data_IF_655163757324
#
_entry.id   IF_655163757324
#
_cell.length_a   1.000
_cell.length_b   1.000
_cell.length_c   1.000
_cell.angle_alpha   90.00
_cell.angle_beta   90.00
_cell.angle_gamma   90.00
#
_symmetry.space_group_name_H-M   'P 1'
#
loop_
_entity.id
_entity.type
_entity.pdbx_description
1 polymer ?
#
# COMPACT_ATOMS: atom_id res chain seq x y z
N UNK A 1 16.68 30.82 -8.97
CA UNK A 1 15.68 29.95 -9.03
C UNK A 1 15.82 29.10 -9.82
N UNK A 2 15.48 28.19 -10.84
CA UNK A 2 15.94 27.34 -11.77
C UNK A 2 16.84 25.83 -10.79
N UNK A 3 17.98 26.07 -10.74
CA UNK A 3 19.01 25.31 -9.90
C UNK A 3 18.76 24.98 -8.44
N UNK A 4 17.44 26.28 -7.63
CA UNK A 4 17.17 26.01 -6.39
C UNK A 4 16.39 24.60 -6.24
N UNK A 5 15.32 24.85 -7.41
CA UNK A 5 14.21 23.65 -7.86
C UNK A 5 15.05 22.26 -7.88
N UNK A 6 15.86 22.07 -8.57
CA UNK A 6 16.93 21.16 -8.98
C UNK A 6 17.46 20.79 -7.86
N UNK A 7 17.97 21.19 -6.83
CA UNK A 7 18.62 21.01 -5.56
C UNK A 7 17.15 20.78 -4.42
N UNK A 8 16.28 21.18 -4.42
CA UNK A 8 15.16 20.53 -3.58
C UNK A 8 14.85 19.06 -4.13
N UNK A 9 14.36 18.74 -5.49
CA UNK A 9 14.56 17.07 -6.49
C UNK A 9 15.48 16.48 -5.73
N UNK A 10 16.73 16.99 -5.73
CA UNK A 10 18.10 16.16 -5.45
C UNK A 10 17.87 15.64 -3.71
N UNK A 11 17.49 17.17 -3.15
CA UNK A 11 17.56 16.67 -1.31
C UNK A 11 16.00 15.56 -1.32
N UNK A 12 15.46 15.59 -1.71
CA UNK A 12 14.03 14.67 -2.33
C UNK A 12 14.46 13.08 -1.96
N UNK A 13 15.33 12.90 -3.53
CA UNK A 13 15.79 11.80 -3.85
C UNK A 13 16.42 11.25 -3.04
N UNK A 14 17.29 11.79 -2.30
CA UNK A 14 18.65 11.62 -1.26
C UNK A 14 17.73 11.03 -0.34
N UNK A 15 16.72 11.80 0.02
CA UNK A 15 16.15 11.31 1.54
C UNK A 15 15.28 9.90 1.59
N UNK A 16 15.02 9.86 0.18
CA UNK A 16 14.42 8.56 -0.59
C UNK A 16 15.08 7.07 -0.51
N UNK A 17 16.10 7.58 -0.93
CA UNK A 17 17.07 6.73 -0.95
C UNK A 17 17.69 6.36 0.64
N UNK A 18 17.45 7.19 1.21
CA UNK A 18 18.39 6.96 2.66
C UNK A 18 17.04 6.15 3.49
N UNK A 19 15.70 6.22 2.73
CA UNK A 19 14.82 5.44 3.55
C UNK A 19 14.81 3.96 3.18
N UNK A 20 14.67 3.72 1.77
CA UNK A 20 15.22 2.85 1.11
C UNK A 20 16.10 2.19 1.84
N UNK A 21 17.48 2.32 2.29
CA UNK A 21 18.63 1.41 3.07
C UNK A 21 18.53 1.56 4.19
N UNK A 22 17.62 2.21 5.59
CA UNK A 22 17.21 2.11 6.50
C UNK A 22 15.94 0.95 6.63
N UNK A 23 15.28 0.87 5.37
CA UNK A 23 14.01 -0.03 5.68
C UNK A 23 14.87 -1.19 5.27
N UNK A 24 15.60 -1.31 4.26
CA UNK A 24 16.42 -2.41 4.30
C UNK A 24 17.13 -3.18 4.96
N UNK A 25 17.80 -2.28 5.87
CA UNK A 25 18.51 -3.36 7.09
C UNK A 25 17.60 -3.82 7.51
N UNK A 26 16.08 -2.75 8.11
CA UNK A 26 15.20 -3.71 8.60
C UNK A 26 14.66 -4.66 8.64
N UNK A 27 14.23 -4.98 7.45
CA UNK A 27 13.85 -6.06 6.72
C UNK A 27 14.65 -7.11 6.95
N UNK A 28 16.28 -7.03 6.65
CA UNK A 28 17.05 -7.78 6.90
C UNK A 28 17.44 -9.02 8.43
N UNK A 29 16.72 -7.63 9.14
CA UNK A 29 16.66 -7.82 10.86
C UNK A 29 15.64 -8.92 11.21
N UNK A 30 14.32 -8.76 10.68
CA UNK A 30 13.05 -8.97 11.13
C UNK A 30 12.24 -9.52 10.20
N UNK A 31 12.50 -9.68 8.83
CA UNK A 31 12.02 -10.18 7.83
C UNK A 31 10.19 -9.97 8.26
N UNK A 32 9.32 -9.15 7.98
CA UNK A 32 8.03 -8.42 7.74
C UNK A 32 7.77 -8.00 6.83
N UNK A 33 6.51 -8.70 6.05
CA UNK A 33 6.14 -8.39 4.86
C UNK A 33 5.95 -7.05 4.40
N UNK A 34 4.79 -6.72 5.24
CA UNK A 34 4.92 -4.99 5.32
C UNK A 34 6.06 -4.67 4.81
N UNK A 35 7.04 -4.51 5.71
CA UNK A 35 8.16 -3.82 5.50
C UNK A 35 8.53 -3.53 3.97
N UNK A 36 8.99 -5.20 3.91
CA UNK A 36 9.18 -5.45 2.16
C UNK A 36 8.45 -4.67 1.42
N UNK A 37 7.08 -4.45 1.52
CA UNK A 37 5.91 -3.46 0.61
C UNK A 37 6.47 -2.54 0.80
N UNK A 38 6.74 -1.68 1.84
CA UNK A 38 6.93 -0.30 1.58
C UNK A 38 8.50 -0.28 1.25
N UNK A 39 9.41 -0.60 1.33
CA UNK A 39 10.85 -0.78 0.26
C UNK A 39 10.30 -0.86 -0.82
N UNK A 40 9.81 -1.41 -1.25
CA UNK A 40 9.69 -1.63 -2.87
C UNK A 40 8.62 -0.41 -3.20
N UNK A 41 8.13 0.09 -2.36
CA UNK A 41 6.73 1.26 -2.73
C UNK A 41 7.98 2.37 -3.17
N UNK A 42 8.63 2.44 -1.78
CA UNK A 42 9.77 3.67 -1.88
C UNK A 42 10.96 3.62 -3.19
N UNK A 43 11.34 2.24 -3.30
CA UNK A 43 11.50 2.38 -4.90
C UNK A 43 11.01 3.03 -6.23
N UNK A 44 9.68 2.30 -5.71
CA UNK A 44 8.73 3.43 -7.11
C UNK A 44 8.58 4.73 -7.01
N UNK A 45 8.90 5.39 -5.53
CA UNK A 45 8.61 6.91 -5.19
C UNK A 45 10.03 7.36 -5.86
N UNK A 46 11.12 6.57 -5.51
CA UNK A 46 12.46 7.14 -5.97
C UNK A 46 12.56 7.35 -7.18
N UNK A 47 11.87 6.15 -8.25
CA UNK A 47 11.78 6.18 -9.50
C UNK A 47 10.80 7.47 -10.35
N UNK A 48 9.74 7.81 -9.70
CA UNK A 48 8.85 8.74 -10.10
C UNK A 48 9.97 10.38 -9.68
N UNK A 49 10.05 10.27 -8.80
CA UNK A 49 11.53 11.11 -8.32
C UNK A 49 12.26 11.37 -9.57
N UNK A 50 13.11 10.50 -9.76
CA UNK A 50 14.19 10.63 -10.49
C UNK A 50 13.73 11.14 -12.29
N UNK A 51 12.45 10.67 -12.38
CA UNK A 51 11.92 10.80 -13.83
C UNK A 51 11.19 12.00 -13.81
N UNK A 52 10.91 12.92 -12.88
CA UNK A 52 11.00 13.94 -12.46
C UNK A 52 11.78 15.08 -12.36
N UNK A 53 13.34 15.01 -11.75
CA UNK A 53 14.45 15.84 -12.32
C UNK A 53 14.95 15.12 -13.33
N UNK A 54 15.06 14.67 -14.28
CA UNK A 54 15.21 14.39 -15.69
C UNK A 54 14.08 15.11 -16.56
N UNK A 55 12.95 14.74 -16.13
CA UNK A 55 11.71 15.91 -17.02
C UNK A 55 12.29 17.78 -16.82
N UNK A 56 12.60 18.40 -15.32
CA UNK A 56 12.87 19.07 -14.98
C UNK A 56 13.91 19.83 -15.49
N UNK A 57 14.70 19.08 -15.62
CA UNK A 57 16.17 19.31 -15.74
C UNK A 57 16.36 19.23 -17.31
N UNK A 58 15.81 18.39 -18.20
CA UNK A 58 16.02 18.37 -19.47
C UNK A 58 15.27 19.62 -20.20
N UNK A 59 13.82 20.38 -19.33
CA UNK A 59 13.09 21.51 -19.24
C UNK A 59 13.24 22.70 -19.36
N UNK A 60 14.74 22.94 -18.48
CA UNK A 60 15.46 23.71 -18.05
C UNK A 60 16.32 24.36 -18.83
N UNK A 61 17.19 23.20 -19.64
CA UNK A 61 18.32 23.49 -20.53
C UNK A 61 17.88 23.28 -22.57
N UNK A 62 16.55 22.73 -22.46
CA UNK A 62 16.65 22.57 -23.83
C UNK A 62 15.44 23.35 -24.21
N UNK A 63 15.45 23.82 -25.44
CA UNK A 63 14.20 24.81 -26.11
C UNK A 63 13.49 23.58 -27.41
N UNK A 64 14.09 22.54 -27.37
CA UNK A 64 12.92 21.55 -28.08
C UNK A 64 13.21 19.86 -27.88
N UNK A 65 12.43 19.81 -26.40
CA UNK A 65 12.26 18.62 -26.60
C UNK A 65 12.03 17.83 -27.61
N UNK A 66 12.00 16.69 -27.93
CA UNK A 66 11.48 15.48 -28.91
C UNK A 66 10.37 15.06 -28.61
N UNK A 67 9.48 15.05 -29.47
CA UNK A 67 8.05 14.19 -28.58
C UNK A 67 8.35 13.05 -28.37
N UNK A 68 9.98 12.11 -29.13
CA UNK A 68 10.52 10.42 -28.31
C UNK A 68 10.21 10.95 -26.50
N UNK A 69 11.18 11.76 -26.04
CA UNK A 69 11.61 11.81 -25.11
C UNK A 69 10.49 12.15 -23.86
N UNK A 70 9.32 13.20 -24.58
CA UNK A 70 8.20 13.11 -23.69
C UNK A 70 7.58 11.35 -23.21
N UNK A 71 7.90 10.82 -24.68
CA UNK A 71 7.19 9.76 -24.49
C UNK A 71 7.49 8.70 -23.43
N UNK A 72 8.77 8.55 -23.49
CA UNK A 72 9.81 7.75 -22.95
C UNK A 72 9.26 8.55 -20.78
N UNK A 73 9.47 9.83 -20.70
CA UNK A 73 9.37 10.34 -19.42
C UNK A 73 7.94 9.35 -19.48
N UNK A 74 6.96 10.13 -19.87
CA UNK A 74 5.00 9.52 -19.91
C UNK A 74 4.99 7.94 -19.44
N UNK A 75 5.74 7.04 -20.28
CA UNK A 75 5.93 5.86 -20.19
C UNK A 75 6.54 4.80 -18.73
N UNK A 76 7.39 5.86 -18.17
CA UNK A 76 8.49 5.90 -16.92
C UNK A 76 7.47 6.25 -16.07
N UNK A 77 6.58 7.67 -16.09
CA UNK A 77 5.91 7.89 -15.00
C UNK A 77 4.31 7.15 -15.18
N UNK A 78 4.27 6.24 -15.88
CA UNK A 78 3.14 5.45 -15.87
C UNK A 78 2.93 3.65 -15.15
N UNK A 79 4.80 3.16 -15.40
CA UNK A 79 5.06 2.12 -14.69
C UNK A 79 5.92 2.01 -13.61
N UNK A 80 6.01 3.25 -13.31
CA UNK A 80 6.54 3.69 -11.43
C UNK A 80 5.09 3.36 -10.89
N UNK A 81 4.26 4.29 -11.36
CA UNK A 81 3.06 5.08 -10.52
C UNK A 81 2.11 3.82 -10.55
N UNK A 82 2.11 2.80 -11.05
CA UNK A 82 1.26 1.54 -11.04
C UNK A 82 1.75 0.75 -10.03
N UNK A 83 3.17 1.08 -9.92
CA UNK A 83 4.44 -0.32 -9.54
C UNK A 83 3.85 0.69 -7.47
N UNK A 84 4.09 1.97 -7.59
CA UNK A 84 3.95 2.26 -6.46
C UNK A 84 2.19 2.29 -6.04
N UNK A 85 1.24 2.43 -6.80
CA UNK A 85 0.03 2.32 -5.92
C UNK A 85 -0.24 0.88 -6.00
N UNK A 86 0.13 -0.41 -6.15
CA UNK A 86 0.34 -2.07 -6.00
C UNK A 86 1.06 -2.30 -4.76
N UNK A 87 1.92 -1.69 -4.52
CA UNK A 87 3.14 -1.86 -3.61
C UNK A 87 2.12 -1.19 -2.55
N UNK A 88 2.19 -0.25 -2.32
CA UNK A 88 1.45 0.58 -1.25
C UNK A 88 0.13 0.35 -0.60
N UNK A 89 -0.49 -0.32 -1.87
CA UNK A 89 -1.50 -1.22 -1.63
C UNK A 89 -1.93 -2.56 -1.44
N UNK A 90 -1.00 -3.45 -1.39
CA UNK A 90 -0.28 -4.15 -1.08
C UNK A 90 0.34 -4.27 0.84
N UNK A 91 1.23 -3.21 0.64
CA UNK A 91 1.55 -2.86 2.00
C UNK A 91 0.13 -2.20 3.34
N UNK A 92 -0.64 -1.77 3.08
CA UNK A 92 -1.83 -1.02 3.26
C UNK A 92 -2.92 -2.25 3.89
N UNK A 93 -3.13 -3.43 2.91
CA UNK A 93 -3.63 -4.67 3.08
C UNK A 93 -2.51 -5.37 4.25
N UNK A 94 -1.65 -5.81 4.30
CA UNK A 94 -1.06 -6.98 5.07
C UNK A 94 -0.84 -6.02 6.48
N UNK A 95 -0.67 -4.26 6.41
CA UNK A 95 -0.72 -3.60 7.70
C UNK A 95 -2.10 -3.78 8.50
N UNK A 96 -3.41 -3.94 7.32
CA UNK A 96 -4.54 -4.74 7.86
C UNK A 96 -5.01 -6.00 8.54
N UNK A 97 -4.04 -6.86 8.54
CA UNK A 97 -4.47 -8.15 7.77
C UNK A 97 -5.63 -8.45 6.96
N UNK A 98 -5.65 -7.83 5.89
CA UNK A 98 -6.64 -8.00 4.48
C UNK A 98 -5.76 -8.96 3.64
N UNK A 99 -6.84 -10.04 3.43
CA UNK A 99 -6.52 -10.35 1.97
C UNK A 99 -6.46 -9.80 0.94
N UNK A 100 -5.76 -9.92 0.00
CA UNK A 100 -5.14 -9.11 -1.44
C UNK A 100 -5.37 -10.62 -2.14
N UNK A 101 -6.77 -10.87 -2.24
CA UNK A 101 -7.07 -12.36 -3.37
C UNK A 101 -6.74 -12.34 -4.78
N UNK A 102 -6.53 -12.82 -5.57
CA UNK A 102 -6.18 -13.19 -6.69
C UNK A 102 -7.07 -12.36 -7.78
N UNK A 103 -8.38 -12.53 -7.21
CA UNK A 103 -9.27 -11.87 -8.05
C UNK A 103 -9.23 -10.21 -7.81
N UNK A 104 -8.87 -9.65 -6.91
CA UNK A 104 -8.62 -8.84 -7.01
C UNK A 104 -7.66 -8.08 -7.23
N UNK A 105 -6.31 -8.64 -7.54
CA UNK A 105 -4.73 -8.53 -8.21
C UNK A 105 -5.43 -8.45 -9.89
N UNK A 106 -6.40 -9.30 -10.42
CA UNK A 106 -6.51 -9.68 -11.64
C UNK A 106 -7.36 -8.21 -12.00
N UNK A 107 -8.37 -7.78 -11.11
CA UNK A 107 -9.01 -6.88 -11.43
C UNK A 107 -8.20 -5.48 -11.31
N UNK A 108 -6.80 -5.43 -10.29
CA UNK A 108 -6.22 -3.90 -10.69
C UNK A 108 -5.64 -3.72 -11.42
N UNK A 109 -4.78 -4.98 -12.11
CA UNK A 109 -3.93 -5.08 -13.25
C UNK A 109 -4.57 -4.76 -14.33
N UNK A 110 -6.05 -5.15 -14.55
CA UNK A 110 -6.97 -4.78 -15.92
C UNK A 110 -6.93 -3.51 -15.55
N UNK A 111 -7.56 -3.03 -14.45
CA UNK A 111 -7.67 -1.32 -14.25
C UNK A 111 -6.62 -0.27 -14.43
N UNK A 112 -5.46 -0.85 -13.93
CA UNK A 112 -4.56 -0.42 -14.28
C UNK A 112 -3.81 -0.55 -16.09
N UNK A 113 -3.64 -1.27 -16.33
CA UNK A 113 -3.63 -1.47 -17.57
C UNK A 113 -4.53 -0.86 -18.69
N UNK A 114 -5.77 -0.91 -18.53
CA UNK A 114 -6.78 -0.11 -19.64
C UNK A 114 -6.48 1.21 -18.89
N UNK A 115 -6.03 1.90 -18.26
CA UNK A 115 -5.74 3.58 -17.66
C UNK A 115 -4.58 3.94 -18.45
N UNK A 116 -4.10 2.64 -18.26
CA UNK A 116 -2.47 3.33 -19.19
C UNK A 116 -3.12 3.52 -20.97
N UNK A 117 -3.58 2.54 -21.45
CA UNK A 117 -4.48 2.16 -22.92
C UNK A 117 -4.76 3.80 -22.98
N UNK A 118 -5.56 3.67 -22.37
CA UNK A 118 -6.21 5.24 -22.55
C UNK A 118 -5.32 6.27 -22.19
N UNK A 119 -4.79 6.28 -21.78
CA UNK A 119 -3.92 7.56 -21.28
C UNK A 119 -2.99 7.77 -22.32
N UNK A 120 -1.84 7.00 -22.57
CA UNK A 120 -1.07 6.78 -24.22
C UNK A 120 -2.18 7.26 -25.29
N UNK A 121 -3.34 6.94 -25.64
CA UNK A 121 -3.93 6.77 -26.49
C UNK A 121 -4.78 8.53 -26.33
N UNK A 122 -4.98 9.31 -25.32
CA UNK A 122 -5.44 10.18 -25.66
C UNK A 122 -3.91 11.61 -25.77
N UNK A 123 -2.51 10.95 -25.50
CA UNK A 123 -1.47 11.97 -25.63
C UNK A 123 -1.42 12.00 -27.19
N UNK A 124 -1.70 10.19 -27.66
CA UNK A 124 -1.49 10.79 -29.30
C UNK A 124 -2.62 11.67 -30.03
N UNK A 125 -3.40 11.42 -28.96
CA UNK A 125 -4.62 12.75 -29.81
C UNK A 125 -4.77 14.09 -29.40
N UNK A 126 -3.69 14.32 -28.21
CA UNK A 126 -3.23 15.55 -27.98
C UNK A 126 -1.97 15.79 -28.53
N UNK A 127 -0.82 14.98 -29.46
CA UNK A 127 -0.31 15.13 -29.89
C UNK A 127 -0.39 16.03 -31.54
N UNK A 128 -1.47 15.06 -31.71
CA UNK A 128 -1.98 15.33 -33.40
C UNK A 128 -3.46 16.83 -33.19
N UNK A 129 -2.98 17.85 -32.30
CA UNK A 129 -3.70 18.63 -32.24
C UNK A 129 -5.56 18.67 -32.07
N UNK A 130 -6.07 17.25 -32.10
CA UNK A 130 -7.19 16.92 -31.74
C UNK A 130 -7.87 17.70 -30.38
N UNK A 131 -7.11 17.56 -29.65
CA UNK A 131 -7.70 17.63 -27.82
C UNK A 131 -6.75 18.69 -27.74
N UNK A 132 -6.03 19.47 -28.25
CA UNK A 132 -5.15 20.68 -28.21
C UNK A 132 -5.88 21.56 -27.97
N UNK A 133 -6.87 22.01 -28.39
CA UNK A 133 -8.29 22.74 -29.19
C UNK A 133 -9.07 22.83 -27.83
N UNK A 134 -9.19 21.96 -27.01
CA UNK A 134 -10.18 21.89 -26.04
C UNK A 134 -9.36 21.52 -24.75
N UNK A 135 -8.77 21.24 -24.39
CA UNK A 135 -7.48 20.88 -23.09
C UNK A 135 -6.67 21.94 -23.35
N UNK A 136 -6.37 22.78 -22.50
CA UNK A 136 -4.79 23.51 -22.51
C UNK A 136 -4.16 23.02 -21.84
N UNK A 137 -4.30 22.16 -20.89
CA UNK A 137 -3.69 20.81 -20.07
C UNK A 137 -3.20 19.79 -20.94
N UNK A 138 -1.78 19.08 -20.71
CA UNK A 138 -1.76 17.73 -20.99
C UNK A 138 -2.70 16.97 -20.52
N UNK A 139 -3.57 15.99 -21.10
CA UNK A 139 -4.91 15.76 -20.70
C UNK A 139 -4.15 14.22 -19.84
N UNK A 140 -3.18 13.88 -20.38
CA UNK A 140 -2.08 12.99 -19.76
C UNK A 140 -1.63 13.42 -18.29
N UNK A 141 -1.73 14.53 -17.58
CA UNK A 141 -1.66 14.92 -16.85
C UNK A 141 -2.99 14.94 -15.57
N UNK A 142 -3.32 15.34 -16.13
CA UNK A 142 -5.33 14.82 -15.75
C UNK A 142 -5.16 13.35 -14.87
N UNK A 143 -5.02 12.49 -16.23
CA UNK A 143 -4.98 11.35 -15.63
C UNK A 143 -4.24 10.74 -15.35
N UNK A 144 -3.30 10.88 -14.89
CA UNK A 144 -2.11 10.36 -14.37
C UNK A 144 -2.36 10.67 -12.76
N UNK A 145 -2.89 11.85 -12.49
CA UNK A 145 -3.46 12.36 -11.07
C UNK A 145 -4.78 11.71 -10.72
N UNK A 146 -5.38 11.59 -11.69
CA UNK A 146 -6.68 10.58 -11.48
C UNK A 146 -6.57 9.45 -10.84
N UNK A 147 -5.46 8.72 -12.05
CA UNK A 147 -4.92 7.57 -10.86
C UNK A 147 -4.30 7.04 -10.15
N UNK A 148 -3.54 7.85 -9.87
CA UNK A 148 -2.63 8.24 -8.25
C UNK A 148 -4.16 8.05 -7.54
N UNK A 149 -4.73 8.98 -7.48
CA UNK A 149 -5.79 10.01 -6.77
C UNK A 149 -6.83 8.65 -6.61
N UNK A 150 -7.42 7.94 -7.79
CA UNK A 150 -7.94 6.80 -6.87
C UNK A 150 -7.37 5.53 -6.34
N UNK A 151 -6.39 4.99 -6.59
CA UNK A 151 -5.30 4.35 -5.97
C UNK A 151 -5.42 4.82 -4.51
N UNK A 152 -4.86 6.42 -4.09
CA UNK A 152 -4.82 7.23 -2.65
C UNK A 152 -6.02 6.81 -2.12
N UNK A 153 -7.26 6.96 -2.59
CA UNK A 153 -8.70 7.19 -1.86
C UNK A 153 -8.85 5.48 -1.76
N UNK A 154 -8.86 4.96 -2.48
CA UNK A 154 -9.25 3.08 -2.47
C UNK A 154 -8.65 2.53 -1.22
N UNK A 155 -6.90 3.01 -0.82
CA UNK A 155 -6.06 2.79 0.50
C UNK A 155 -6.81 3.63 1.56
N UNK A 156 -7.27 5.08 1.57
CA UNK A 156 -7.67 5.76 2.39
C UNK A 156 -9.37 5.31 2.62
N UNK A 157 -10.04 4.65 2.10
CA UNK A 157 -11.02 3.62 2.36
C UNK A 157 -10.92 2.75 3.26
N UNK A 158 -9.99 1.81 3.13
CA UNK A 158 -9.67 0.64 3.74
C UNK A 158 -9.09 0.98 4.79
N UNK A 159 -8.18 2.11 5.00
CA UNK A 159 -7.72 2.92 6.28
C UNK A 159 -8.94 3.29 7.40
N UNK A 160 -9.84 3.71 6.70
CA UNK A 160 -11.00 4.75 7.09
C UNK A 160 -11.94 3.29 7.90
N UNK A 161 -12.02 2.47 7.21
CA UNK A 161 -13.12 1.29 7.08
C UNK A 161 -13.01 0.23 8.42
N UNK A 162 -11.56 0.26 8.34
CA UNK A 162 -10.87 -0.78 9.03
C UNK A 162 -10.09 0.00 10.77
N UNK A 163 -10.32 1.51 10.44
CA UNK A 163 -9.48 2.12 11.57
C UNK A 163 -9.42 1.71 12.96
N UNK A 164 -10.41 1.06 13.41
CA UNK A 164 -11.19 0.44 14.39
C UNK A 164 -10.10 -1.07 15.06
N UNK A 165 -9.73 -1.55 14.16
CA UNK A 165 -9.68 -3.28 14.06
C UNK A 165 -8.04 -3.18 14.03
N UNK A 166 -7.09 -2.36 14.09
CA UNK A 166 -5.66 -1.96 14.24
C UNK A 166 -4.82 -1.31 15.35
N UNK A 167 -3.57 -1.91 15.71
CA UNK A 167 -3.41 -1.86 17.20
C UNK A 167 -3.12 -0.37 16.66
N UNK A 168 -3.31 0.44 18.00
CA UNK A 168 -3.05 1.89 18.36
C UNK A 168 -2.06 2.84 17.58
N UNK A 169 -0.86 2.55 17.54
CA UNK A 169 0.50 3.00 17.18
C UNK A 169 0.20 2.69 15.39
N UNK A 170 -0.41 1.97 14.69
CA UNK A 170 -0.69 1.86 13.84
C UNK A 170 -2.05 2.72 12.94
N UNK A 171 -2.96 2.83 14.12
CA UNK A 171 -3.74 3.67 13.56
C UNK A 171 -3.30 5.66 13.72
N UNK A 172 -2.14 5.60 14.94
CA UNK A 172 -1.88 6.87 14.69
C UNK A 172 -1.10 7.16 13.51
N UNK A 173 -0.16 6.25 12.71
CA UNK A 173 0.50 6.59 11.85
C UNK A 173 -0.76 6.56 10.61
N UNK A 174 -1.37 5.74 10.37
CA UNK A 174 -2.36 5.76 9.36
C UNK A 174 -3.17 7.39 9.25
N UNK A 175 -3.82 7.41 10.80
CA UNK A 175 -4.17 9.43 10.68
C UNK A 175 -3.76 10.22 10.10
N UNK A 176 -2.16 10.11 10.45
CA UNK A 176 -0.70 10.91 9.94
C UNK A 176 -1.06 10.90 8.44
N UNK A 177 -1.26 10.03 7.87
CA UNK A 177 -1.22 9.57 6.29
C UNK A 177 -2.49 9.69 5.77
N UNK A 178 -3.45 9.62 6.49
CA UNK A 178 -5.15 10.10 6.13
C UNK A 178 -5.07 11.50 5.93
N UNK A 179 -4.73 12.73 6.93
CA UNK A 179 -4.61 13.83 7.12
C UNK A 179 -3.96 14.58 6.07
N UNK A 180 -2.66 13.87 5.85
CA UNK A 180 -1.85 14.31 5.25
C UNK A 180 -2.30 14.26 3.57
N UNK A 181 -2.68 12.95 2.93
CA UNK A 181 -3.44 13.00 1.86
C UNK A 181 -4.88 13.37 1.46
N UNK A 182 -5.69 14.23 2.58
CA UNK A 182 -6.47 15.51 2.65
C UNK A 182 -5.67 16.51 2.66
N UNK A 183 -5.17 17.46 2.40
CA UNK A 183 -4.04 18.61 2.45
C UNK A 183 -3.70 18.47 1.41
N UNK A 184 -2.43 17.64 1.26
CA UNK A 184 -1.82 17.67 0.27
C UNK A 184 -2.39 17.02 -1.58
N UNK A 185 -2.94 16.35 -1.52
CA UNK A 185 -3.99 16.41 -3.28
C UNK A 185 -4.09 17.14 -3.13
N UNK A 186 -5.82 17.93 -2.18
CA UNK A 186 -6.40 19.15 -2.86
C UNK A 186 -4.94 20.77 -2.78
N UNK A 187 -4.10 20.02 -2.03
CA UNK A 187 -3.49 21.58 -2.69
C UNK A 187 -2.54 21.44 -3.57
N UNK A 188 -2.04 20.12 -3.79
CA UNK A 188 -1.09 19.74 -5.56
C UNK A 188 -1.81 20.41 -6.49
N UNK A 189 -3.11 20.02 -6.28
CA UNK A 189 -4.30 20.24 -7.73
C UNK A 189 -4.36 21.80 -7.64
N UNK A 190 -5.02 22.33 -6.28
CA UNK A 190 -5.05 23.85 -6.21
C UNK A 190 -3.21 24.98 -7.08
N UNK A 191 -2.19 24.42 -6.44
CA UNK A 191 -1.04 24.78 -6.86
C UNK A 191 -0.65 24.58 -8.04
N UNK A 192 -0.89 23.32 -9.32
CA UNK A 192 -0.94 23.17 -10.39
C UNK A 192 -2.09 24.05 -11.19
N UNK A 193 -3.00 24.37 -10.51
CA UNK A 193 -4.14 25.04 -10.88
C UNK A 193 -3.56 26.86 -10.48
N UNK A 194 -3.52 27.40 -10.20
CA UNK A 194 -2.82 28.52 -9.74
C UNK A 194 -1.57 28.86 -10.64
N UNK A 195 -0.62 27.64 -10.81
CA UNK A 195 0.49 28.19 -11.43
C UNK A 195 0.11 28.03 -12.98
N UNK A 196 -1.00 27.80 -13.54
CA UNK A 196 -1.50 27.53 -14.85
C UNK A 196 -2.09 28.88 -15.20
N UNK A 197 -2.81 29.11 -14.04
CA UNK A 197 -3.65 31.07 -14.35
C UNK A 197 -2.81 32.11 -14.28
N UNK A 198 -1.64 31.55 -13.59
CA UNK A 198 -0.88 33.05 -13.22
C UNK A 198 0.48 33.22 -14.04
N UNK A 199 0.59 31.95 -14.97
CA UNK A 199 1.55 31.47 -15.54
C UNK A 199 3.00 32.36 -14.78
N UNK A 200 3.21 31.99 -13.74
CA UNK A 200 4.08 31.65 -12.96
C UNK A 200 5.55 31.42 -13.42
N UNK A 201 6.75 32.44 -13.84
CA UNK A 201 7.59 32.29 -14.48
C UNK A 201 8.57 30.94 -13.95
N UNK A 202 8.39 30.45 -12.80
CA UNK A 202 8.78 29.69 -11.69
C UNK A 202 8.14 29.08 -10.79
N UNK A 203 7.43 28.13 -10.94
CA UNK A 203 6.46 27.72 -10.32
C UNK A 203 7.54 27.05 -9.14
N UNK A 204 7.14 26.89 -7.91
CA UNK A 204 8.20 26.09 -7.21
C UNK A 204 7.15 24.74 -7.06
N UNK A 205 8.16 23.71 -7.14
CA UNK A 205 7.19 22.54 -7.31
C UNK A 205 6.95 22.64 -6.18
N UNK A 206 5.84 22.14 -5.34
CA UNK A 206 5.79 21.71 -4.24
C UNK A 206 6.15 20.12 -4.25
N UNK A 207 5.80 19.79 -5.05
CA UNK A 207 6.62 18.01 -5.48
C UNK A 207 7.39 17.63 -4.86
N UNK A 208 8.70 17.74 -4.56
CA UNK A 208 9.93 17.61 -3.84
C UNK A 208 10.10 17.80 -2.31
N UNK A 209 8.99 18.46 -1.98
CA UNK A 209 8.58 19.66 -0.54
C UNK A 209 7.93 17.60 0.08
N UNK A 210 6.89 17.54 -0.72
CA UNK A 210 6.00 16.88 -0.45
C UNK A 210 6.49 15.54 -0.44
N UNK A 211 7.32 14.62 -1.21
CA UNK A 211 8.07 13.46 -1.46
C UNK A 211 9.18 13.49 -0.48
N UNK A 212 9.82 14.68 0.20
CA UNK A 212 10.86 14.62 1.05
C UNK A 212 9.93 14.46 2.48
N UNK A 213 8.84 15.24 2.55
CA UNK A 213 7.87 14.59 3.61
C UNK A 213 7.25 13.36 4.06
N UNK A 214 7.07 12.62 2.95
CA UNK A 214 6.92 11.32 2.92
C UNK A 214 7.48 10.19 2.85
N UNK A 215 9.14 10.70 2.70
CA UNK A 215 10.03 9.85 3.25
C UNK A 215 10.29 10.09 3.94
N UNK A 216 10.66 11.52 5.15
CA UNK A 216 10.72 11.23 6.40
C UNK A 216 9.49 10.48 7.20
N UNK A 217 8.65 10.75 7.15
CA UNK A 217 7.07 9.76 7.34
C UNK A 217 7.33 8.47 7.32
N UNK A 218 7.77 7.69 6.33
CA UNK A 218 7.70 6.28 6.16
C UNK A 218 9.21 6.05 7.01
N UNK A 219 10.47 6.48 7.16
CA UNK A 219 11.57 6.23 7.82
C UNK A 219 10.85 6.40 9.24
N UNK A 220 10.18 7.34 9.82
CA UNK A 220 9.44 7.73 11.04
C UNK A 220 8.78 6.26 11.27
N UNK A 221 7.99 6.19 10.56
CA UNK A 221 7.12 4.83 10.39
C UNK A 221 7.68 3.78 11.00
N UNK A 222 8.76 3.52 9.90
CA UNK A 222 9.70 2.46 10.21
C UNK A 222 10.44 2.31 10.98
N UNK A 223 11.18 3.26 11.53
CA UNK A 223 11.79 3.59 13.04
C UNK A 223 10.67 3.26 14.18
N UNK A 224 9.62 3.98 14.09
CA UNK A 224 8.64 3.06 15.25
C UNK A 224 8.47 2.41 15.25
N UNK A 225 7.81 1.36 13.91
CA UNK A 225 7.86 0.08 13.80
C UNK A 225 8.98 -0.75 14.30
N UNK A 226 10.51 -0.27 14.15
CA UNK A 226 11.30 -0.97 14.54
C UNK A 226 11.63 -0.83 16.20
N UNK A 227 11.30 -0.02 16.59
CA UNK A 227 11.39 0.38 18.46
C UNK A 227 10.56 -0.47 18.94
N UNK A 228 9.25 -0.49 18.82
CA UNK A 228 8.24 -0.95 19.40
C UNK A 228 8.03 -2.06 19.15
N UNK A 229 8.27 -2.97 17.89
CA UNK A 229 7.79 -3.90 17.43
C UNK A 229 6.37 -3.85 17.32
N UNK A 230 6.14 -3.95 15.84
CA UNK A 230 4.77 -5.18 15.39
C UNK A 230 5.36 -6.51 15.86
N UNK A 231 6.77 -6.14 15.48
CA UNK A 231 6.76 -7.80 16.34
C UNK A 231 6.57 -8.21 17.79
N UNK A 232 5.43 -7.92 18.07
CA UNK A 232 4.66 -8.83 19.62
C UNK A 232 3.58 -8.78 18.72
N UNK A 233 3.39 -9.44 16.93
CA UNK A 233 2.12 -9.71 16.67
C UNK A 233 1.22 -10.59 17.97
N UNK A 234 -0.08 -9.96 17.83
CA UNK A 234 -1.40 -10.83 18.63
C UNK A 234 -1.09 -12.39 18.85
N UNK A 235 -0.23 -13.31 17.33
CA UNK A 235 -0.09 -14.30 17.98
C UNK A 235 0.56 -15.19 18.95
N UNK A 236 1.49 -14.78 19.13
CA UNK A 236 2.19 -15.27 20.76
C UNK A 236 1.06 -14.86 22.15
N UNK A 237 0.54 -13.64 21.81
CA UNK A 237 -0.53 -13.18 22.76
C UNK A 237 -1.70 -13.85 22.54
N UNK A 238 -2.15 -14.03 21.70
CA UNK A 238 -3.28 -14.85 21.24
C UNK A 238 -2.91 -16.50 21.31
N UNK A 239 -2.22 -17.17 21.05
CA UNK A 239 -1.81 -18.44 20.93
C UNK A 239 -1.83 -18.74 22.87
N UNK A 240 -0.84 -17.85 23.26
CA UNK A 240 -1.40 -17.90 25.06
C UNK A 240 -2.78 -17.37 25.58
N UNK A 241 -3.40 -16.62 25.02
CA UNK A 241 -5.05 -16.34 25.40
C UNK A 241 -5.68 -17.44 24.87
N UNK A 242 -5.43 -17.55 23.50
CA UNK A 242 -6.38 -18.95 23.05
C UNK A 242 -5.80 -20.30 23.68
N UNK A 243 -5.00 -20.29 24.01
CA UNK A 243 -4.43 -21.56 24.88
C UNK A 243 -5.11 -21.44 26.21
N UNK A 244 -5.41 -20.72 26.83
CA UNK A 244 -5.95 -20.17 28.22
C UNK A 244 -7.18 -20.19 28.05
N UNK A 245 -7.94 -19.93 26.62
CA UNK A 245 -9.25 -20.21 26.95
C UNK A 245 -9.70 -21.20 26.89
N UNK A 246 -9.00 -22.28 25.61
CA UNK A 246 -9.80 -23.60 24.90
C UNK A 246 -9.23 -24.27 26.46
N UNK A 247 -8.60 -24.72 26.82
CA UNK A 247 -7.81 -25.20 28.63
C UNK A 247 -9.12 -25.23 29.29
N UNK A 248 -10.00 -24.53 29.42
CA UNK A 248 -11.56 -23.94 30.33
C UNK A 248 -12.38 -24.90 29.99
N UNK A 249 -12.15 -25.62 28.47
CA UNK A 249 -13.18 -26.82 28.03
C UNK A 249 -12.13 -28.06 27.77
N UNK A 250 -11.69 -28.52 28.47
CA UNK A 250 -10.32 -29.68 28.29
C UNK A 250 -9.87 -29.79 26.70
N UNK A 251 -9.44 -29.02 25.84
CA UNK A 251 -9.09 -28.72 24.79
C UNK A 251 -7.68 -29.83 24.41
N UNK A 252 -7.13 -30.75 23.91
CA UNK A 252 -5.85 -31.25 24.00
C UNK A 252 -5.31 -29.87 22.98
N UNK A 253 -4.02 -30.34 22.90
CA UNK A 253 -2.68 -29.85 21.81
C UNK A 253 -2.58 -30.18 20.69
N UNK A 254 -3.44 -31.56 20.02
CA UNK A 254 -4.22 -31.60 19.18
C UNK A 254 -4.90 -31.10 18.52
N UNK A 255 -5.97 -31.25 19.57
CA UNK A 255 -7.11 -30.36 19.34
C UNK A 255 -7.31 -28.66 19.08
N UNK A 256 -6.09 -28.17 19.70
CA UNK A 256 -6.04 -26.51 19.80
C UNK A 256 -4.57 -26.43 18.16
N UNK A 257 -4.26 -27.55 18.03
CA UNK A 257 -3.69 -27.45 16.67
C UNK A 257 -5.13 -27.66 15.22
N UNK A 258 -5.94 -27.83 15.41
CA UNK A 258 -7.32 -28.38 14.68
C UNK A 258 -7.99 -27.14 14.91
N UNK A 259 -8.09 -26.37 16.37
CA UNK A 259 -9.14 -24.78 16.14
C UNK A 259 -8.25 -24.20 15.32
N UNK A 260 -6.98 -24.14 15.72
CA UNK A 260 -6.27 -22.95 14.92
C UNK A 260 -6.40 -22.97 13.17
N UNK A 261 -6.29 -24.35 12.45
CA UNK A 261 -6.18 -24.31 11.29
C UNK A 261 -8.21 -24.09 10.61
N UNK A 262 -9.10 -24.07 12.08
CA UNK A 262 -10.43 -24.38 11.32
C UNK A 262 -10.41 -22.32 11.10
N UNK A 263 -10.06 -22.38 12.51
CA UNK A 263 -9.93 -20.14 11.98
C UNK A 263 -9.12 -19.85 11.33
N UNK A 264 -7.97 -20.35 10.35
CA UNK A 264 -7.37 -19.93 9.42
C UNK A 264 -8.16 -20.52 8.05
N UNK A 265 -9.53 -20.74 8.35
CA UNK A 265 -9.94 -21.00 6.98
C UNK A 265 -9.78 -22.44 6.06
N UNK A 266 -8.83 -23.43 6.47
CA UNK A 266 -9.12 -24.63 6.04
C UNK A 266 -10.18 -25.84 6.07
N UNK A 267 -10.31 -26.36 5.25
CA UNK A 267 -11.15 -27.28 5.28
C UNK A 267 -10.82 -28.75 5.93
N UNK A 268 -11.36 -29.88 5.87
CA UNK A 268 -11.01 -31.13 6.28
C UNK A 268 -10.11 -31.49 5.82
N UNK A 269 -10.03 -31.75 4.37
CA UNK A 269 -9.17 -32.47 3.66
C UNK A 269 -7.84 -32.06 3.55
N UNK A 270 -7.80 -30.02 3.92
CA UNK A 270 -6.50 -29.44 3.99
C UNK A 270 -5.79 -30.03 5.30
N UNK A 271 -6.78 -30.00 6.65
CA UNK A 271 -6.06 -30.12 7.70
C UNK A 271 -5.44 -31.18 8.10
N UNK A 272 -6.31 -32.71 6.89
CA UNK A 272 -5.81 -33.85 7.17
C UNK A 272 -4.41 -33.82 6.64
N UNK A 273 -4.38 -33.57 5.61
CA UNK A 273 -3.26 -33.37 4.66
C UNK A 273 -1.78 -32.80 5.43
N UNK A 274 -2.15 -31.27 6.18
CA UNK A 274 -1.41 -30.75 6.71
C UNK A 274 -0.43 -31.59 8.21
N UNK A 275 -1.82 -32.11 8.56
CA UNK A 275 -1.72 -33.18 9.97
C UNK A 275 -0.92 -34.54 10.11
N UNK A 276 -0.93 -35.05 8.70
CA UNK A 276 -1.25 -36.17 8.08
C UNK A 276 -1.71 -37.67 9.03
N UNK A 277 -3.60 -36.79 8.84
CA UNK A 277 -4.56 -37.76 9.41
C UNK A 277 -5.15 -37.60 8.26
N UNK A 278 -6.27 -38.67 8.31
CA UNK A 278 -7.53 -39.05 7.57
C UNK A 278 -8.67 -37.42 7.47
N UNK A 279 -9.34 -37.25 6.63
CA UNK A 279 -10.40 -36.25 6.74
C UNK A 279 -11.65 -36.65 7.38
N UNK A 280 -11.86 -38.04 7.70
CA UNK A 280 -12.52 -38.69 8.92
C UNK A 280 -12.22 -38.30 10.44
N UNK A 281 -10.87 -38.49 10.48
CA UNK A 281 -10.27 -38.08 11.76
C UNK A 281 -10.11 -36.76 12.16
N UNK A 282 -9.92 -35.83 11.07
CA UNK A 282 -10.60 -34.22 11.70
C UNK A 282 -11.65 -34.24 11.64
N UNK A 283 -12.70 -34.91 11.09
CA UNK A 283 -13.67 -34.64 11.22
C UNK A 283 -14.69 -35.05 13.25
N UNK A 284 -13.98 -36.22 13.46
CA UNK A 284 -14.36 -36.58 14.71
C UNK A 284 -13.56 -35.29 15.76
N UNK A 285 -12.17 -35.24 15.45
CA UNK A 285 -11.59 -34.37 16.07
C UNK A 285 -12.53 -32.77 16.73
N UNK A 286 -13.17 -32.19 15.18
CA UNK A 286 -13.79 -31.09 15.38
C UNK A 286 -15.23 -31.69 15.49
N UNK A 287 -15.93 -33.02 15.99
CA UNK A 287 -16.77 -32.95 16.70
C UNK A 287 -16.73 -33.11 18.16
N UNK A 288 -15.37 -33.48 18.66
CA UNK A 288 -14.98 -33.62 20.03
C UNK A 288 -15.22 -32.10 20.36
N UNK A 289 -14.39 -31.21 19.66
CA UNK A 289 -14.05 -29.76 19.95
C UNK A 289 -15.78 -29.41 20.18
N UNK A 290 -16.12 -29.24 19.26
CA UNK A 290 -18.00 -28.96 19.48
C UNK A 290 -18.71 -29.74 20.64
N UNK A 291 -18.41 -30.65 21.08
CA UNK A 291 -18.91 -31.23 22.49
C UNK A 291 -18.43 -30.56 23.31
N UNK A 292 -16.89 -30.42 23.21
CA UNK A 292 -16.40 -30.04 24.63
C UNK A 292 -16.55 -28.36 24.83
N UNK A 293 -16.88 -27.70 23.53
CA UNK A 293 -17.49 -26.17 24.28
C UNK A 293 -18.85 -26.23 23.93
N UNK A 294 -19.88 -26.82 24.11
CA UNK A 294 -21.13 -26.70 24.00
C UNK A 294 -21.75 -26.17 22.93
N UNK A 295 -21.10 -25.87 22.22
CA UNK A 295 -21.08 -25.37 20.43
C UNK A 295 -22.15 -26.60 19.38
N UNK A 296 -22.69 -25.74 17.91
CA UNK A 296 -22.91 -26.76 17.37
C UNK A 296 -22.46 -26.64 15.86
N UNK A 297 -21.71 -25.72 15.82
CA UNK A 297 -21.06 -25.51 14.80
C UNK A 297 -19.56 -24.48 14.38
N UNK A 298 -19.19 -24.85 13.14
CA UNK A 298 -17.93 -23.85 12.73
C UNK A 298 -18.10 -22.36 12.81
N UNK A 299 -19.35 -21.88 12.89
CA UNK A 299 -20.06 -20.67 13.10
C UNK A 299 -20.32 -19.78 14.50
N UNK A 300 -20.20 -21.15 15.17
CA UNK A 300 -20.70 -20.74 16.74
C UNK A 300 -18.98 -20.56 17.28
N UNK A 301 -18.07 -21.34 16.90
CA UNK A 301 -16.52 -21.76 16.97
C UNK A 301 -15.85 -20.23 16.74
N UNK A 302 -16.02 -19.83 15.48
CA UNK A 302 -15.25 -18.56 15.48
C UNK A 302 -15.99 -17.38 15.94
N UNK A 303 -17.49 -17.94 16.23
CA UNK A 303 -17.88 -16.44 17.00
C UNK A 303 -17.54 -16.05 18.45
N UNK A 304 -17.77 -17.76 19.26
CA UNK A 304 -16.65 -17.81 20.51
C UNK A 304 -15.20 -16.80 20.46
N UNK A 305 -14.74 -17.88 19.74
CA UNK A 305 -13.35 -17.47 19.89
C UNK A 305 -13.09 -15.81 19.11
N UNK A 306 -14.21 -14.93 18.31
CA UNK A 306 -13.73 -13.80 18.24
C UNK A 306 -14.08 -12.68 19.65
N UNK A 307 -15.09 -13.04 20.21
CA UNK A 307 -15.22 -12.32 21.40
C UNK A 307 -13.97 -12.44 22.15
N UNK A 308 -13.12 -13.09 21.98
CA UNK A 308 -12.36 -13.16 23.02
C UNK A 308 -10.91 -12.29 23.16
N UNK A 309 -11.02 -11.54 22.00
CA UNK A 309 -9.98 -10.57 21.14
C UNK A 309 -10.70 -9.17 21.46
N UNK A 310 -11.96 -9.19 21.49
CA UNK A 310 -12.59 -7.34 22.00
C UNK A 310 -12.23 -7.32 23.64
#
# INVERSE_FOLDING_TARGET
MKHLVLLFFVISFTSGVVAIILGSMFYLKNKHDPIKQLIIANCYFCGLLFLDIINYYVGINYIKTQEIFYMIILLGLLLTGIGLIYHFTLFVHLLLSLEFSKKKRFIFYFTAITAVLLLIGLNIAYANNILYKYFQYPTSFLLHNLFTGVGAYYNLFLLVMYRKSVHKEVKKFLMIGIVFIAIVVPLSIFMNSLEYSIRFPYPMPFSPIIFFLINILGIAFARKTLLHGLDKHPKENYDIVLKKYLSQFDITERELEIVKFVLEGFGNQDIGDKLFISPNTVKNHIYNIYRKMGIKNRYELMSNIAKINE
#
